data_IF_926043668761
#
_entry.id   IF_926043668761
#
_cell.length_a   1.000
_cell.length_b   1.000
_cell.length_c   1.000
_cell.angle_alpha   90.00
_cell.angle_beta   90.00
_cell.angle_gamma   90.00
#
_symmetry.space_group_name_H-M   'P 1'
#
loop_
_entity.id
_entity.type
_entity.pdbx_description
1 polymer ?
#
# COMPACT_ATOMS: atom_id res chain seq x y z
N UNK A 1 -22.45 -24.50 33.67
CA UNK A 1 -20.85 -24.79 34.55
C UNK A 1 -19.72 -23.70 33.61
N UNK A 2 -19.04 -23.31 34.90
CA UNK A 2 -18.05 -22.37 34.93
C UNK A 2 -17.31 -21.72 33.64
N UNK A 3 -17.64 -20.38 33.67
CA UNK A 3 -16.67 -19.76 32.73
C UNK A 3 -15.11 -19.88 33.37
N UNK A 4 -14.06 -19.72 32.33
CA UNK A 4 -12.90 -19.65 32.80
C UNK A 4 -12.48 -17.94 32.79
N UNK A 5 -12.30 -17.74 34.36
CA UNK A 5 -11.17 -16.35 34.52
C UNK A 5 -10.34 -15.98 33.37
N UNK A 6 -10.68 -14.94 33.00
CA UNK A 6 -9.95 -14.22 32.06
C UNK A 6 -8.30 -13.21 32.64
N UNK A 7 -7.70 -14.06 32.99
CA UNK A 7 -6.78 -13.95 34.15
C UNK A 7 -4.70 -14.44 33.55
N UNK A 8 -5.46 -14.26 32.33
CA UNK A 8 -3.94 -14.91 31.89
C UNK A 8 -3.13 -13.86 31.80
N UNK A 9 -1.49 -14.28 32.10
CA UNK A 9 -0.36 -13.31 31.39
C UNK A 9 -0.58 -12.86 30.29
N UNK A 10 -0.54 -11.23 29.89
CA UNK A 10 -0.44 -10.84 29.31
C UNK A 10 0.44 -10.68 28.12
N UNK A 11 1.11 -11.75 28.67
CA UNK A 11 3.22 -11.93 28.22
C UNK A 11 3.33 -12.74 27.53
N UNK A 12 2.40 -14.01 27.86
CA UNK A 12 2.37 -15.30 27.58
C UNK A 12 1.28 -15.19 26.62
N UNK A 13 0.50 -14.28 26.65
CA UNK A 13 -0.69 -14.57 25.28
C UNK A 13 0.20 -13.80 24.27
N UNK A 14 0.68 -12.40 24.40
CA UNK A 14 1.53 -11.98 23.00
C UNK A 14 2.44 -12.74 22.33
N UNK A 15 3.24 -14.29 23.20
CA UNK A 15 3.98 -15.35 22.62
C UNK A 15 2.93 -15.99 21.61
N UNK A 16 2.12 -16.25 22.14
CA UNK A 16 0.75 -16.98 21.56
C UNK A 16 0.36 -16.32 19.92
N UNK A 17 -0.15 -15.11 20.21
CA UNK A 17 -0.51 -14.24 19.06
C UNK A 17 0.63 -14.33 18.03
N UNK A 18 1.74 -13.93 18.81
CA UNK A 18 2.83 -13.91 17.46
C UNK A 18 3.65 -15.61 16.84
N UNK A 19 3.21 -16.26 17.83
CA UNK A 19 3.65 -17.88 17.10
C UNK A 19 2.21 -18.04 16.23
N UNK A 20 0.88 -17.61 16.28
CA UNK A 20 0.41 -18.06 16.12
C UNK A 20 -0.66 -19.41 16.21
N UNK A 21 0.28 -19.65 17.00
CA UNK A 21 -0.11 -21.30 17.51
C UNK A 21 -1.38 -22.01 17.98
N UNK A 22 -2.04 -20.67 18.47
CA UNK A 22 -3.10 -20.55 19.41
C UNK A 22 -4.85 -20.04 18.29
N UNK A 23 -3.95 -20.05 16.86
CA UNK A 23 -4.86 -20.19 16.00
C UNK A 23 -5.59 -18.49 15.59
N UNK A 24 -6.55 -18.34 14.73
CA UNK A 24 -7.19 -17.24 14.61
C UNK A 24 -7.53 -16.31 15.60
N UNK A 25 -8.45 -16.82 16.40
CA UNK A 25 -9.22 -16.82 17.63
C UNK A 25 -8.37 -15.68 18.54
N UNK A 26 -7.15 -15.94 18.74
CA UNK A 26 -6.20 -15.49 19.52
C UNK A 26 -5.76 -14.05 18.64
N UNK A 27 -5.50 -14.43 17.50
CA UNK A 27 -4.61 -13.33 16.77
C UNK A 27 -5.63 -12.18 16.60
N UNK A 28 -7.49 -12.33 16.08
CA UNK A 28 -8.22 -11.80 16.47
C UNK A 28 -8.93 -10.99 18.07
N UNK A 29 -8.34 -11.86 18.94
CA UNK A 29 -8.53 -11.06 20.04
C UNK A 29 -7.60 -9.84 20.49
N UNK A 30 -6.20 -10.03 19.88
CA UNK A 30 -4.75 -9.38 20.33
C UNK A 30 -5.27 -8.10 19.28
N UNK A 31 -6.71 -8.50 18.26
CA UNK A 31 -6.83 -6.93 17.37
C UNK A 31 -8.02 -6.44 17.54
N UNK A 32 -8.69 -7.06 18.31
CA UNK A 32 -10.12 -6.82 18.37
C UNK A 32 -10.99 -6.89 19.68
N UNK A 33 -10.00 -7.48 20.66
CA UNK A 33 -10.38 -7.83 22.22
C UNK A 33 -10.11 -6.27 22.78
N UNK A 34 -11.19 -6.11 24.03
CA UNK A 34 -11.35 -5.04 24.99
C UNK A 34 -10.16 -5.14 25.38
N UNK A 35 -9.39 -6.20 25.74
CA UNK A 35 -8.14 -5.50 26.83
C UNK A 35 -6.85 -4.99 26.14
N UNK A 36 -6.11 -5.58 24.99
CA UNK A 36 -5.64 -5.30 23.98
C UNK A 36 -5.89 -3.52 23.48
N UNK A 37 -6.70 -3.58 22.86
CA UNK A 37 -7.38 -2.35 23.00
C UNK A 37 -7.02 -0.93 23.84
N UNK A 38 -7.79 -1.38 25.37
CA UNK A 38 -7.81 -0.73 26.33
C UNK A 38 -6.28 -0.44 26.64
N UNK A 39 -5.57 -1.35 26.40
CA UNK A 39 -3.86 -1.02 26.35
C UNK A 39 -2.92 -0.35 25.96
N UNK A 40 -3.62 0.07 24.12
CA UNK A 40 -3.25 0.58 23.31
C UNK A 40 -3.71 1.98 23.15
N UNK A 41 -5.02 2.22 23.82
CA UNK A 41 -5.90 3.21 24.05
C UNK A 41 -5.29 4.42 25.26
N UNK A 42 -4.96 3.22 26.32
CA UNK A 42 -3.82 3.77 27.32
C UNK A 42 -2.65 4.21 27.17
N UNK A 43 -2.15 3.62 26.08
CA UNK A 43 -0.67 4.07 26.08
C UNK A 43 -0.46 5.24 24.94
N UNK A 44 -1.64 5.40 24.04
CA UNK A 44 -2.01 6.67 23.21
C UNK A 44 -2.27 7.72 24.42
N UNK A 45 -3.35 7.80 25.10
CA UNK A 45 -3.65 8.78 26.30
C UNK A 45 -2.65 9.12 27.27
N UNK A 46 -1.87 8.29 27.39
CA UNK A 46 -0.57 8.82 28.39
C UNK A 46 0.40 9.77 27.49
N UNK A 47 0.75 9.22 26.22
CA UNK A 47 1.23 10.27 25.38
C UNK A 47 0.64 11.58 24.87
N UNK A 48 -0.34 11.90 25.48
CA UNK A 48 -1.14 13.25 24.58
C UNK A 48 -0.60 14.14 26.19
N UNK A 49 -0.65 16.21 25.75
CA UNK A 49 -0.77 16.99 26.42
C UNK A 49 -1.43 16.93 27.70
N UNK A 50 -1.96 17.58 28.17
CA UNK A 50 -3.04 17.94 29.65
C UNK A 50 -4.11 18.63 28.58
N UNK A 51 -5.36 17.96 28.76
CA UNK A 51 -6.36 18.67 28.62
C UNK A 51 -6.66 17.90 26.89
N UNK A 52 -5.68 17.07 26.57
CA UNK A 52 -5.90 16.48 25.38
C UNK A 52 -6.41 15.37 25.47
N UNK A 53 -7.51 14.71 24.55
CA UNK A 53 -8.46 13.83 24.54
C UNK A 53 -8.44 12.62 23.64
N UNK A 54 -8.18 11.25 23.89
CA UNK A 54 -8.23 10.20 23.09
C UNK A 54 -9.22 9.93 22.79
N UNK A 55 -10.36 10.56 21.79
CA UNK A 55 -12.39 10.26 21.36
C UNK A 55 -11.99 9.36 20.59
N UNK A 56 -11.46 8.65 19.00
CA UNK A 56 -11.10 7.32 18.91
C UNK A 56 -10.21 6.55 18.39
N UNK A 57 -9.82 5.19 18.22
CA UNK A 57 -8.89 4.78 17.45
C UNK A 57 -9.37 3.87 17.09
N UNK A 58 -9.03 3.81 15.61
CA UNK A 58 -9.87 3.40 14.54
C UNK A 58 -8.70 2.41 13.94
N UNK A 59 -8.77 1.04 13.82
CA UNK A 59 -7.86 0.06 13.11
C UNK A 59 -8.25 0.26 11.75
N UNK A 60 -7.10 0.29 11.02
CA UNK A 60 -6.93 0.42 9.23
C UNK A 60 -6.11 -0.50 8.49
N UNK A 61 -5.45 -2.03 9.45
CA UNK A 61 -4.57 -2.43 8.56
C UNK A 61 -3.73 -3.17 9.61
N UNK A 62 -3.41 -4.58 9.51
CA UNK A 62 -3.07 -5.75 10.05
C UNK A 62 -1.88 -6.36 9.26
N UNK A 63 -0.96 -6.62 9.45
CA UNK A 63 -0.01 -7.33 8.77
C UNK A 63 0.66 -8.24 10.07
N UNK A 64 0.25 -9.22 9.97
CA UNK A 64 0.65 -10.93 10.69
C UNK A 64 2.28 -11.64 9.96
N UNK A 65 3.21 -11.41 10.89
CA UNK A 65 4.45 -12.33 10.34
C UNK A 65 4.60 -13.52 11.75
N UNK A 66 4.27 -14.49 11.17
CA UNK A 66 4.23 -15.89 12.29
C UNK A 66 5.47 -15.99 12.56
N UNK A 67 5.43 -15.96 14.20
CA UNK A 67 7.05 -16.03 14.54
C UNK A 67 7.88 -15.03 14.92
N UNK A 68 7.25 -13.36 14.27
CA UNK A 68 8.36 -12.96 14.27
C UNK A 68 7.71 -11.73 14.42
N UNK A 69 6.38 -11.37 14.34
CA UNK A 69 5.60 -9.77 14.40
C UNK A 69 4.47 -9.80 13.90
N UNK A 70 3.41 -8.92 15.11
CA UNK A 70 1.93 -8.56 14.44
C UNK A 70 2.30 -6.98 14.22
N UNK A 71 1.85 -6.32 13.13
CA UNK A 71 2.37 -4.92 13.13
C UNK A 71 0.24 -4.71 12.80
N UNK A 72 0.25 -3.32 13.76
CA UNK A 72 -1.12 -2.86 13.20
C UNK A 72 -0.93 -0.98 13.23
N UNK A 73 -1.63 -1.03 11.93
CA UNK A 73 -2.29 0.59 12.07
C UNK A 73 -3.71 1.22 12.27
N UNK A 74 -3.29 2.12 12.98
CA UNK A 74 -4.39 2.99 13.47
C UNK A 74 -4.54 4.35 12.70
N UNK A 75 -6.12 4.83 12.53
CA UNK A 75 -5.94 6.50 13.16
C UNK A 75 -6.46 7.05 14.22
N UNK A 76 -6.04 7.47 15.35
CA UNK A 76 -6.05 7.93 16.15
C UNK A 76 -6.59 9.12 15.95
N UNK A 77 -7.82 9.97 16.70
CA UNK A 77 -8.33 11.17 16.98
C UNK A 77 -8.66 11.71 17.80
N UNK A 78 -8.00 12.69 17.93
CA UNK A 78 -7.30 13.40 19.28
C UNK A 78 -8.50 15.03 19.06
N UNK A 79 -9.00 14.87 20.55
CA UNK A 79 -9.59 16.62 20.88
C UNK A 79 -8.34 17.21 21.56
N UNK A 80 -8.30 18.34 21.30
CA UNK A 80 -7.07 19.45 22.08
C UNK A 80 -7.63 20.81 21.44
N UNK A 81 -8.11 22.10 22.89
CA UNK A 81 -8.09 22.95 22.17
C UNK A 81 -9.64 23.39 21.55
N UNK A 82 -10.38 22.23 21.35
CA UNK A 82 -12.06 22.62 20.93
C UNK A 82 -11.66 21.85 19.64
N UNK A 83 -10.50 22.00 18.76
CA UNK A 83 -10.32 20.98 17.45
C UNK A 83 -9.70 19.56 17.67
N UNK A 84 -10.38 18.91 16.95
CA UNK A 84 -10.14 17.32 16.30
C UNK A 84 -9.09 17.50 15.51
N UNK A 85 -8.06 16.38 15.76
CA UNK A 85 -7.10 15.81 14.92
C UNK A 85 -6.76 14.34 14.81
N UNK A 86 -6.53 14.58 13.30
CA UNK A 86 -6.50 13.00 12.97
C UNK A 86 -5.09 12.30 13.43
N UNK A 87 -4.26 11.18 13.80
CA UNK A 87 -2.91 11.22 13.72
C UNK A 87 -2.84 9.83 13.34
N UNK A 88 -1.90 9.50 12.35
CA UNK A 88 -1.90 7.93 12.28
C UNK A 88 -1.16 7.32 12.81
N UNK A 89 -1.03 6.16 13.67
CA UNK A 89 -0.51 5.27 14.99
C UNK A 89 -0.37 3.82 14.41
N UNK A 90 1.33 3.31 14.91
CA UNK A 90 1.56 2.31 14.60
C UNK A 90 1.60 0.96 15.95
N UNK A 91 1.17 0.27 15.70
CA UNK A 91 1.26 -0.71 17.25
C UNK A 91 1.88 -1.75 16.62
N UNK A 92 3.15 -2.32 17.24
CA UNK A 92 4.05 -3.35 17.00
C UNK A 92 3.83 -4.27 18.18
N UNK A 93 3.43 -5.48 18.16
CA UNK A 93 3.68 -6.73 18.64
C UNK A 93 5.18 -7.39 18.43
N UNK A 94 5.77 -8.08 18.98
CA UNK A 94 7.01 -7.99 18.69
C UNK A 94 7.75 -9.20 19.91
N UNK A 95 9.24 -9.84 19.90
CA UNK A 95 9.57 -10.75 21.02
C UNK A 95 10.08 -9.49 21.72
N UNK A 96 10.24 -8.35 22.38
CA UNK A 96 10.98 -7.35 22.15
C UNK A 96 11.90 -7.10 22.00
N UNK A 97 12.23 -7.50 20.68
CA UNK A 97 13.10 -7.19 19.71
C UNK A 97 12.87 -5.67 18.83
N UNK A 98 12.06 -5.20 18.95
CA UNK A 98 11.65 -3.99 18.37
C UNK A 98 12.96 -3.05 17.91
N UNK A 99 12.70 -2.61 17.02
CA UNK A 99 13.97 -1.28 16.11
C UNK A 99 13.96 -0.43 16.78
N UNK A 100 12.96 0.49 17.13
CA UNK A 100 13.07 1.90 16.97
C UNK A 100 13.19 1.99 18.80
N UNK A 101 13.37 1.62 19.74
CA UNK A 101 13.58 2.24 20.85
C UNK A 101 15.13 1.26 21.30
N UNK A 102 15.47 0.79 20.21
CA UNK A 102 16.90 0.30 20.38
C UNK A 102 17.90 1.51 18.89
N UNK A 103 17.31 2.96 18.69
CA UNK A 103 17.78 2.78 18.05
C UNK A 103 18.22 4.71 18.24
N UNK A 104 19.33 4.96 18.96
CA UNK A 104 19.72 6.07 20.01
C UNK A 104 18.84 7.60 19.04
N UNK A 105 19.07 7.52 17.33
CA UNK A 105 18.54 8.25 16.91
C UNK A 105 16.64 8.88 17.27
N UNK A 106 16.12 7.78 17.62
CA UNK A 106 14.66 7.93 17.73
C UNK A 106 14.03 8.80 19.04
N UNK A 107 15.03 8.83 19.89
CA UNK A 107 14.49 9.55 20.95
C UNK A 107 14.99 11.46 20.85
N UNK A 108 16.40 11.29 19.79
CA UNK A 108 16.42 12.67 19.70
C UNK A 108 15.41 13.09 18.77
N UNK A 109 15.18 12.34 17.58
CA UNK A 109 14.34 13.07 16.53
C UNK A 109 12.85 13.07 17.03
N UNK A 110 12.61 12.27 18.16
CA UNK A 110 10.84 12.63 18.84
C UNK A 110 11.32 13.81 19.88
N UNK A 111 12.45 14.23 20.21
CA UNK A 111 12.84 15.28 21.40
C UNK A 111 12.91 16.24 20.50
N UNK A 112 13.55 16.52 19.09
CA UNK A 112 12.84 17.36 18.38
C UNK A 112 11.59 18.01 17.43
N UNK A 113 10.99 17.02 17.36
CA UNK A 113 9.90 17.03 16.67
C UNK A 113 9.01 17.11 18.03
N UNK A 114 9.26 17.02 19.15
CA UNK A 114 8.09 18.12 20.39
C UNK A 114 8.85 19.32 20.45
N UNK A 115 10.35 19.62 20.50
CA UNK A 115 10.32 21.09 20.41
C UNK A 115 10.25 22.25 19.65
N UNK A 116 9.63 21.64 18.24
CA UNK A 116 9.49 21.97 17.11
C UNK A 116 7.59 22.18 16.42
N UNK A 117 6.93 21.78 18.77
CA UNK A 117 5.53 21.34 18.06
C UNK A 117 4.72 20.77 17.30
N UNK A 118 5.60 19.98 16.39
CA UNK A 118 5.10 18.70 15.05
C UNK A 118 4.85 17.72 16.12
N UNK A 119 5.08 17.32 17.52
CA UNK A 119 4.28 16.16 18.18
C UNK A 119 2.83 16.48 18.78
N UNK A 120 2.29 17.67 18.90
CA UNK A 120 1.37 18.10 18.87
C UNK A 120 -0.12 18.06 18.50
N UNK A 121 -1.26 17.22 19.28
CA UNK A 121 -1.06 17.52 20.86
C UNK A 121 -0.63 16.10 21.52
N UNK A 122 0.69 15.65 21.21
CA UNK A 122 1.06 14.69 21.63
C UNK A 122 2.34 15.36 22.60
N UNK A 123 2.56 14.52 23.71
CA UNK A 123 3.69 15.15 24.51
C UNK A 123 5.15 14.07 24.11
N UNK A 124 4.57 13.24 23.42
CA UNK A 124 5.49 11.97 22.65
C UNK A 124 4.95 10.86 21.97
N UNK A 125 5.90 11.09 21.39
CA UNK A 125 5.55 9.78 19.71
C UNK A 125 5.91 8.86 20.23
N UNK A 126 6.01 8.44 21.24
CA UNK A 126 6.52 6.72 20.94
C UNK A 126 6.33 6.08 22.48
N UNK A 127 5.38 5.06 22.58
CA UNK A 127 5.81 4.31 24.14
C UNK A 127 5.96 2.76 24.27
N UNK A 128 6.56 2.13 25.22
CA UNK A 128 6.47 0.67 25.65
C UNK A 128 5.13 0.57 26.13
N UNK A 129 4.99 -1.00 25.54
CA UNK A 129 4.05 -1.68 26.55
C UNK A 129 4.31 -3.03 26.92
N UNK A 130 5.46 -3.17 27.96
CA UNK A 130 6.01 -4.36 28.24
C UNK A 130 5.08 -5.23 28.66
N UNK A 131 4.08 -5.39 29.64
CA UNK A 131 3.59 -6.69 29.22
C UNK A 131 2.84 -6.69 28.57
N UNK A 132 2.28 -6.45 27.56
CA UNK A 132 2.66 -6.36 25.93
C UNK A 132 3.20 -7.22 25.02
N UNK A 133 4.38 -7.44 25.11
CA UNK A 133 5.44 -7.50 24.27
C UNK A 133 5.15 -6.10 23.20
N UNK A 134 4.90 -4.77 23.27
CA UNK A 134 4.07 -4.29 22.12
C UNK A 134 4.84 -2.53 22.70
N UNK A 135 4.67 -2.17 21.20
CA UNK A 135 5.09 -0.22 21.28
C UNK A 135 4.02 -0.05 20.41
N UNK A 136 3.88 1.17 20.68
CA UNK A 136 3.40 2.09 19.58
C UNK A 136 4.04 3.33 19.61
N UNK A 137 4.00 4.28 18.20
CA UNK A 137 4.89 4.79 17.27
C UNK A 137 3.51 5.74 16.63
N UNK A 138 4.11 7.03 16.68
CA UNK A 138 2.96 7.99 16.33
C UNK A 138 3.75 8.96 15.18
N UNK A 139 2.99 9.07 14.36
CA UNK A 139 3.47 9.81 13.07
C UNK A 139 3.63 11.21 13.59
N UNK A 140 4.95 12.13 12.76
CA UNK A 140 5.56 11.67 12.08
C UNK A 140 6.91 10.81 12.71
N UNK A 141 7.36 10.22 13.70
CA UNK A 141 8.30 9.53 14.25
C UNK A 141 8.45 8.57 13.53
N UNK A 142 10.03 8.27 12.62
CA UNK A 142 10.71 7.91 11.85
C UNK A 142 11.94 7.61 11.88
N UNK A 143 12.83 6.74 12.33
CA UNK A 143 14.56 7.16 12.16
C UNK A 143 14.51 6.22 11.58
N UNK A 144 14.20 5.59 10.62
CA UNK A 144 14.92 5.13 9.04
C UNK A 144 14.40 5.93 8.05
N UNK A 145 13.30 7.20 8.68
CA UNK A 145 13.39 8.17 6.98
C UNK A 145 12.89 9.73 8.33
N UNK A 146 14.27 10.15 8.99
CA UNK A 146 14.25 11.03 9.82
C UNK A 146 13.50 11.86 9.23
N UNK A 147 13.92 12.45 7.99
CA UNK A 147 13.18 14.09 6.97
C UNK A 147 11.81 13.65 7.26
N UNK A 148 10.81 12.73 8.09
CA UNK A 148 10.01 12.73 7.86
C UNK A 148 9.33 13.54 8.89
N UNK A 149 10.33 13.98 9.87
CA UNK A 149 9.66 15.56 11.07
C UNK A 149 9.71 16.60 9.89
N UNK A 150 10.93 17.41 9.42
CA UNK A 150 10.76 18.25 8.64
C UNK A 150 9.74 18.64 7.74
N UNK A 151 9.70 17.20 7.16
CA UNK A 151 8.72 17.37 6.15
C UNK A 151 7.24 17.11 6.37
N UNK A 152 7.29 17.38 7.75
CA UNK A 152 5.92 17.17 8.55
C UNK A 152 5.52 18.70 9.16
N UNK A 153 6.93 19.82 9.08
CA UNK A 153 6.86 20.97 9.36
C UNK A 153 5.96 22.17 8.38
N UNK A 154 5.52 22.99 8.47
CA UNK A 154 4.47 23.98 7.74
C UNK A 154 5.82 24.84 6.80
N UNK A 155 6.75 25.56 7.96
CA UNK A 155 7.60 26.31 8.08
C UNK A 155 8.66 25.93 6.86
N UNK A 156 9.34 24.60 7.01
CA UNK A 156 9.50 24.31 6.32
C UNK A 156 9.29 23.29 4.82
N UNK A 157 7.71 23.21 4.84
CA UNK A 157 7.08 23.32 3.59
C UNK A 157 7.10 23.97 2.82
N UNK A 158 6.58 25.25 2.98
CA UNK A 158 6.40 26.53 2.51
C UNK A 158 7.79 26.76 2.35
N UNK A 159 9.06 27.29 2.49
CA UNK A 159 10.30 27.54 2.00
C UNK A 159 11.27 26.75 0.84
N UNK A 160 10.37 25.19 1.37
CA UNK A 160 11.17 23.95 -0.08
C UNK A 160 10.49 24.34 -1.08
N UNK A 161 9.05 24.45 -1.09
CA UNK A 161 7.71 24.72 -2.26
C UNK A 161 8.07 25.46 -3.11
N UNK A 162 8.40 27.12 -2.33
CA UNK A 162 8.72 28.37 -2.48
C UNK A 162 10.05 28.66 -3.09
N UNK A 163 11.11 27.53 -3.05
CA UNK A 163 12.36 27.42 -3.54
C UNK A 163 11.97 26.69 -5.28
N UNK A 164 10.71 25.95 -5.20
CA UNK A 164 11.01 25.29 -6.48
C UNK A 164 9.51 25.11 -7.54
N UNK A 165 8.48 25.93 -6.95
CA UNK A 165 7.35 26.85 -7.56
C UNK A 165 6.92 27.92 -7.66
N UNK A 166 7.34 28.77 -8.39
CA UNK A 166 7.05 29.86 -8.45
C UNK A 166 5.92 30.38 -7.78
N UNK A 167 4.51 29.21 -8.21
CA UNK A 167 3.35 29.74 -7.78
C UNK A 167 2.73 29.02 -5.84
N UNK A 168 4.31 28.87 -5.45
CA UNK A 168 4.27 28.47 -4.36
C UNK A 168 5.01 29.64 -3.47
N UNK A 169 5.27 30.68 -3.45
CA UNK A 169 6.10 31.81 -2.91
C UNK A 169 5.01 32.37 -2.07
N UNK A 170 5.07 32.85 -0.72
CA UNK A 170 4.66 33.30 0.05
C UNK A 170 3.08 32.53 -0.06
N UNK A 171 2.93 31.10 -0.12
CA UNK A 171 1.83 30.12 0.73
C UNK A 171 2.33 29.47 1.71
N UNK A 172 1.41 29.42 2.65
CA UNK A 172 1.20 28.72 3.97
C UNK A 172 1.00 26.91 3.41
N UNK A 173 0.89 26.50 4.04
CA UNK A 173 0.63 24.78 3.80
C UNK A 173 0.65 24.35 4.99
N UNK A 174 -0.95 23.30 4.91
CA UNK A 174 -1.17 22.65 5.83
C UNK A 174 -0.73 21.21 5.73
N UNK A 175 -0.14 20.58 6.47
CA UNK A 175 0.13 19.33 6.37
C UNK A 175 -0.34 17.98 6.76
N UNK A 176 -0.68 17.26 5.64
CA UNK A 176 -1.65 16.18 6.55
C UNK A 176 -1.29 14.78 5.95
N UNK A 177 -1.04 13.87 6.65
CA UNK A 177 -0.33 12.31 6.28
C UNK A 177 -1.03 11.45 5.65
N UNK A 178 -1.14 10.92 4.52
CA UNK A 178 -1.98 10.11 3.53
C UNK A 178 -1.52 8.86 4.09
N UNK A 179 -0.54 8.12 3.93
CA UNK A 179 -0.03 7.40 4.13
C UNK A 179 1.39 7.18 5.11
N UNK A 180 0.98 6.54 6.53
CA UNK A 180 2.64 6.19 7.54
C UNK A 180 2.54 4.78 7.88
N UNK A 181 3.72 4.89 7.20
CA UNK A 181 4.74 2.85 7.14
C UNK A 181 6.06 3.50 8.05
N UNK A 182 6.14 2.96 9.32
CA UNK A 182 7.61 3.46 9.69
C UNK A 182 8.32 2.19 9.23
N UNK A 183 10.12 2.96 8.69
CA UNK A 183 10.57 1.93 7.85
C UNK A 183 10.84 1.54 6.88
N UNK A 184 9.37 2.04 5.89
CA UNK A 184 9.02 1.53 4.72
C UNK A 184 8.64 2.64 3.84
N UNK A 185 7.62 3.64 4.18
CA UNK A 185 7.31 4.53 2.81
C UNK A 185 6.13 5.08 3.62
N UNK A 186 6.18 6.63 3.24
CA UNK A 186 5.29 7.58 3.63
C UNK A 186 4.63 8.39 2.52
N UNK A 187 3.76 9.25 2.44
CA UNK A 187 2.75 10.22 1.72
C UNK A 187 2.57 11.51 2.24
N UNK A 188 2.90 12.43 2.30
CA UNK A 188 1.83 13.60 3.00
C UNK A 188 1.16 14.41 1.85
N UNK A 189 0.25 15.01 2.04
CA UNK A 189 -0.34 16.31 1.48
C UNK A 189 -0.39 17.86 1.83
N UNK A 190 0.71 18.62 1.24
CA UNK A 190 0.31 19.81 1.84
C UNK A 190 -0.53 20.57 1.01
N UNK A 191 -1.97 20.87 1.72
CA UNK A 191 -2.71 21.97 1.05
C UNK A 191 -2.15 23.15 1.77
N UNK A 192 -2.60 23.96 0.61
CA UNK A 192 -2.61 25.67 0.42
C UNK A 192 -3.08 26.12 1.44
N UNK A 193 -2.82 27.21 2.24
CA UNK A 193 -3.79 28.07 3.21
C UNK A 193 -3.78 29.69 2.79
N UNK A 194 -4.52 30.40 2.81
CA UNK A 194 -5.71 30.03 2.55
C UNK A 194 -5.97 29.19 1.20
N UNK A 195 -6.91 28.38 0.89
CA UNK A 195 -7.32 27.48 0.83
C UNK A 195 -7.46 28.21 -1.14
N UNK A 196 -7.27 26.92 -1.95
CA UNK A 196 -7.34 27.64 -3.31
C UNK A 196 -6.36 28.57 -3.78
N UNK A 197 -5.58 29.24 -3.65
CA UNK A 197 -4.67 30.08 -3.62
C UNK A 197 -3.26 29.20 -4.54
N UNK A 198 -3.18 28.30 -4.17
CA UNK A 198 -2.17 27.14 -5.21
C UNK A 198 -2.76 25.58 -5.20
N UNK A 199 -2.39 25.01 -6.18
CA UNK A 199 -2.50 23.41 -5.74
C UNK A 199 -2.20 22.80 -4.67
N UNK A 200 -3.08 21.58 -4.19
CA UNK A 200 -2.12 20.43 -3.03
C UNK A 200 -1.34 19.78 -3.78
N UNK A 201 -0.16 19.67 -2.83
CA UNK A 201 1.13 18.71 -3.56
C UNK A 201 1.19 17.78 -2.57
N UNK A 202 1.56 16.46 -3.44
CA UNK A 202 1.61 15.11 -2.82
C UNK A 202 2.86 15.00 -2.55
N UNK A 203 3.77 14.70 -1.18
CA UNK A 203 5.20 14.04 -1.26
C UNK A 203 5.48 13.19 -0.91
N UNK A 204 6.02 11.59 -1.59
CA UNK A 204 6.13 10.70 -1.59
C UNK A 204 7.56 10.59 -1.05
N UNK A 205 8.29 9.80 0.35
CA UNK A 205 9.28 9.68 0.65
C UNK A 205 9.42 8.46 0.22
N UNK A 206 10.96 8.43 0.51
CA UNK A 206 12.13 7.48 -0.19
C UNK A 206 13.50 7.24 0.80
N UNK A 207 13.36 6.21 1.06
CA UNK A 207 14.42 5.91 1.74
C UNK A 207 15.96 6.24 1.81
N UNK A 208 16.40 6.37 0.24
CA UNK A 208 17.53 6.77 -0.53
C UNK A 208 17.57 7.61 -1.92
N UNK A 209 18.37 8.32 -1.77
CA UNK A 209 18.77 9.48 -2.78
C UNK A 209 18.20 9.21 -4.15
N UNK A 210 19.38 7.71 -4.29
CA UNK A 210 19.45 7.27 -5.62
C UNK A 210 17.99 6.70 -5.85
N UNK A 211 17.28 6.52 -4.75
CA UNK A 211 15.97 6.01 -5.20
C UNK A 211 15.02 6.98 -5.83
N UNK A 212 15.01 8.59 -5.48
CA UNK A 212 15.06 9.38 -5.55
C UNK A 212 14.55 9.84 -6.98
N UNK A 213 16.08 9.86 -7.16
CA UNK A 213 16.47 10.41 -8.37
C UNK A 213 16.45 9.68 -10.09
N UNK A 214 16.17 8.20 -9.53
CA UNK A 214 15.98 7.35 -10.31
C UNK A 214 14.36 7.15 -11.00
N UNK A 215 14.08 7.21 -9.47
CA UNK A 215 11.93 7.34 -9.68
C UNK A 215 11.45 8.35 -10.24
N UNK A 216 12.32 9.87 -10.31
CA UNK A 216 11.62 10.65 -10.49
C UNK A 216 12.16 11.01 -12.30
N UNK A 217 13.32 10.33 -12.66
CA UNK A 217 13.71 10.25 -14.66
C UNK A 217 12.43 9.33 -14.82
N UNK A 218 11.63 7.80 -14.38
CA UNK A 218 10.68 6.98 -14.52
C UNK A 218 9.74 7.97 -14.59
N UNK A 219 9.14 8.45 -13.84
CA UNK A 219 8.21 8.92 -13.79
C UNK A 219 8.19 10.08 -15.41
N UNK A 220 9.11 11.28 -15.18
CA UNK A 220 9.31 12.19 -16.42
C UNK A 220 9.37 11.46 -17.38
N UNK A 221 10.01 9.99 -17.97
CA UNK A 221 10.36 9.39 -19.08
C UNK A 221 8.84 8.80 -19.58
N UNK A 222 8.25 8.31 -18.63
CA UNK A 222 6.96 7.97 -19.19
C UNK A 222 5.56 8.92 -19.26
N UNK A 223 5.90 9.94 -18.67
CA UNK A 223 5.08 10.79 -19.05
C UNK A 223 5.25 11.43 -20.24
N UNK A 224 6.79 11.46 -20.56
CA UNK A 224 7.10 12.14 -21.79
C UNK A 224 6.53 11.00 -23.16
N UNK A 225 6.78 9.86 -23.05
CA UNK A 225 6.11 8.76 -23.75
C UNK A 225 4.97 8.61 -23.78
N UNK A 226 3.86 8.79 -22.92
CA UNK A 226 2.49 8.52 -23.09
C UNK A 226 2.29 10.17 -23.93
N UNK A 227 2.75 10.86 -23.37
CA UNK A 227 2.12 12.54 -24.31
C UNK A 227 2.73 12.82 -25.86
N UNK A 228 3.76 11.87 -25.98
CA UNK A 228 4.54 11.51 -27.54
C UNK A 228 2.86 10.81 -28.39
N UNK A 229 2.98 9.73 -27.60
CA UNK A 229 1.92 8.93 -28.33
C UNK A 229 0.30 9.53 -28.13
N UNK A 230 0.12 10.08 -27.45
CA UNK A 230 -1.54 10.93 -27.26
C UNK A 230 -2.49 9.69 -26.96
N UNK A 231 -3.48 10.01 -27.59
CA UNK A 231 -4.53 9.27 -26.81
C UNK A 231 -5.74 9.10 -26.04
N UNK A 232 -5.69 10.17 -25.16
CA UNK A 232 -6.63 10.37 -23.97
C UNK A 232 -5.84 9.95 -22.66
N UNK A 233 -5.00 9.44 -22.98
CA UNK A 233 -4.03 8.70 -21.32
C UNK A 233 -2.64 9.33 -21.39
N UNK A 234 -2.50 9.95 -20.01
CA UNK A 234 -1.45 10.17 -19.69
C UNK A 234 -0.81 9.85 -18.53
N UNK A 235 0.60 10.21 -17.99
CA UNK A 235 1.42 9.57 -16.21
C UNK A 235 0.95 11.05 -15.75
N UNK A 236 0.84 10.58 -14.01
CA UNK A 236 1.75 11.58 -13.43
C UNK A 236 2.46 12.01 -13.48
N UNK A 237 3.13 13.68 -14.11
CA UNK A 237 4.71 14.07 -13.95
C UNK A 237 4.64 14.62 -12.82
N UNK A 238 5.88 14.24 -12.32
CA UNK A 238 6.27 14.65 -10.92
C UNK A 238 6.37 16.37 -10.77
N UNK A 239 6.52 16.96 -9.51
CA UNK A 239 6.94 18.20 -10.29
C UNK A 239 8.45 18.88 -9.85
N UNK A 240 8.81 17.70 -9.01
CA UNK A 240 10.33 17.89 -8.57
C UNK A 240 10.66 17.02 -7.85
N UNK A 241 12.08 16.65 -7.83
CA UNK A 241 13.11 15.57 -6.68
C UNK A 241 13.53 16.49 -5.93
N UNK A 242 13.81 16.06 -4.82
CA UNK A 242 14.73 16.82 -3.41
C UNK A 242 15.59 15.33 -3.51
N UNK A 243 16.57 15.16 -3.42
CA UNK A 243 17.37 14.18 -2.88
C UNK A 243 18.20 14.29 -1.63
N UNK A 244 17.82 15.28 -1.45
CA UNK A 244 18.81 15.93 0.28
C UNK A 244 17.70 15.23 1.28
N UNK A 245 16.19 15.51 0.97
CA UNK A 245 14.83 15.21 1.72
C UNK A 245 14.59 14.04 1.13
N UNK A 246 14.81 13.01 0.29
CA UNK A 246 14.83 11.87 -0.16
C UNK A 246 12.97 11.96 -0.24
N UNK A 247 12.61 12.60 -1.11
CA UNK A 247 11.11 13.20 -1.54
C UNK A 247 11.39 13.30 -2.99
N UNK A 248 9.76 12.94 -3.39
CA UNK A 248 9.76 13.60 -4.75
C UNK A 248 8.00 14.14 -4.49
N UNK A 249 7.92 15.24 -5.11
CA UNK A 249 6.99 16.14 -5.30
C UNK A 249 6.03 15.69 -6.83
N UNK A 250 4.53 15.65 -6.66
CA UNK A 250 3.53 15.40 -6.93
C UNK A 250 2.18 16.63 -7.01
N UNK A 251 2.19 16.51 -8.04
CA UNK A 251 0.44 17.64 -8.15
C UNK A 251 -0.46 16.75 -7.73
N UNK A 252 -1.81 17.53 -7.14
CA UNK A 252 -2.91 17.02 -7.13
C UNK A 252 -3.10 16.44 -8.69
N UNK A 253 -4.28 15.20 -8.57
CA UNK A 253 -4.77 14.25 -10.19
C UNK A 253 -6.26 14.74 -9.84
N UNK A 254 -6.52 15.60 -10.84
CA UNK A 254 -8.44 15.58 -10.73
C UNK A 254 -9.07 14.12 -11.22
N UNK A 255 -9.92 13.91 -11.23
CA UNK A 255 -10.58 12.52 -10.56
C UNK A 255 -10.96 11.85 -9.64
N UNK A 256 -11.31 10.89 -10.24
CA UNK A 256 -11.57 9.58 -9.34
C UNK A 256 -10.93 8.20 -10.13
N UNK A 257 -10.28 7.18 -9.18
CA UNK A 257 -9.65 6.51 -9.29
C UNK A 257 -11.08 5.30 -10.36
N UNK A 258 -10.40 4.33 -10.73
CA UNK A 258 -11.31 3.32 -11.74
C UNK A 258 -11.92 2.31 -10.59
N UNK A 259 -11.20 2.31 -10.11
CA UNK A 259 -11.64 1.30 -8.84
C UNK A 259 -13.00 1.95 -8.07
N UNK A 260 -13.44 3.21 -7.96
CA UNK A 260 -14.95 3.48 -7.70
C UNK A 260 -15.26 3.82 -8.84
N UNK A 261 -15.11 3.83 -10.37
CA UNK A 261 -16.26 4.19 -11.03
C UNK A 261 -17.16 2.42 -10.98
N UNK A 262 -15.74 1.58 -10.89
CA UNK A 262 -15.96 -0.42 -10.75
C UNK A 262 -16.77 -0.50 -9.87
N UNK A 263 -17.02 -0.10 -8.64
CA UNK A 263 -17.68 0.00 -7.49
C UNK A 263 -19.31 0.39 -7.90
N UNK A 264 -19.47 1.74 -8.42
CA UNK A 264 -20.96 3.03 -8.71
C UNK A 264 -21.70 2.24 -9.53
N UNK A 265 -20.69 1.07 -10.46
CA UNK A 265 -22.24 0.66 -11.52
C UNK A 265 -22.12 1.75 -12.39
N UNK A 266 -21.00 2.37 -13.10
CA UNK A 266 -20.91 3.56 -14.21
C UNK A 266 -20.99 2.20 -15.50
N UNK A 267 -22.06 3.37 -16.42
CA UNK A 267 -22.50 2.19 -17.75
C UNK A 267 -21.23 2.48 -18.54
N UNK A 268 -20.16 3.78 -18.29
CA UNK A 268 -18.85 4.18 -19.15
C UNK A 268 -17.86 3.94 -18.91
N UNK A 269 -17.64 2.82 -18.41
CA UNK A 269 -16.55 1.84 -17.41
C UNK A 269 -15.66 1.14 -18.62
N UNK A 270 -16.76 0.57 -19.07
CA UNK A 270 -15.86 -0.24 -20.52
C UNK A 270 -15.00 1.01 -21.15
N UNK A 271 -15.28 2.17 -21.64
CA UNK A 271 -14.54 3.08 -22.47
C UNK A 271 -12.92 2.86 -21.94
N UNK A 272 -13.16 3.19 -20.71
CA UNK A 272 -12.12 3.49 -19.68
C UNK A 272 -11.53 2.38 -19.56
N UNK A 273 -12.08 0.72 -19.15
CA UNK A 273 -10.84 0.12 -19.34
C UNK A 273 -10.15 0.26 -21.25
N UNK A 274 -10.96 -0.06 -21.80
CA UNK A 274 -10.42 0.28 -23.37
C UNK A 274 -8.89 1.13 -23.34
N UNK A 275 -8.88 2.42 -22.71
CA UNK A 275 -8.10 3.22 -22.67
C UNK A 275 -7.04 2.47 -22.10
N UNK A 276 -7.22 2.10 -20.75
CA UNK A 276 -6.10 1.79 -19.83
C UNK A 276 -5.93 0.50 -20.65
N UNK A 277 -6.28 -0.06 -21.17
CA UNK A 277 -5.75 -1.27 -21.87
C UNK A 277 -5.13 -0.69 -23.14
N UNK A 278 -5.13 0.23 -23.93
CA UNK A 278 -3.84 0.48 -24.83
C UNK A 278 -3.34 1.22 -24.48
N UNK A 279 -2.82 1.98 -22.94
CA UNK A 279 -2.09 2.57 -22.40
C UNK A 279 -1.30 1.75 -21.70
N UNK A 280 -1.64 0.71 -21.26
CA UNK A 280 -0.71 -0.29 -20.69
C UNK A 280 0.26 -0.99 -22.05
N UNK A 281 -0.36 -1.34 -23.11
CA UNK A 281 0.07 -1.55 -24.79
C UNK A 281 1.28 -0.90 -24.85
N UNK A 282 0.93 0.56 -24.31
CA UNK A 282 1.69 1.56 -25.70
C UNK A 282 3.46 1.24 -24.05
N UNK A 283 2.97 1.23 -23.10
CA UNK A 283 4.17 0.94 -21.96
C UNK A 283 4.78 -0.24 -22.25
N UNK A 284 3.94 -1.36 -22.58
CA UNK A 284 5.03 -2.46 -22.87
C UNK A 284 5.82 -2.54 -24.18
N UNK A 285 5.10 -1.17 -25.19
CA UNK A 285 6.56 -0.84 -26.22
C UNK A 285 7.16 -0.39 -26.31
N UNK A 286 7.33 0.47 -24.89
CA UNK A 286 8.22 1.34 -24.54
C UNK A 286 9.99 0.89 -24.31
N UNK A 287 10.85 2.39 -24.73
CA UNK A 287 12.25 1.74 -25.03
C UNK A 287 12.25 1.18 -23.54
N UNK A 288 13.33 -0.12 -23.34
CA UNK A 288 13.78 -0.39 -21.74
C UNK A 288 14.88 0.16 -21.25
N UNK A 289 15.10 0.94 -21.96
CA UNK A 289 15.98 2.29 -21.51
C UNK A 289 15.22 3.05 -20.40
N UNK A 290 13.74 3.44 -20.29
CA UNK A 290 12.72 3.80 -19.55
C UNK A 290 12.65 3.44 -18.04
N UNK A 291 13.35 1.86 -17.76
CA UNK A 291 13.32 1.66 -16.90
C UNK A 291 14.66 1.31 -16.17
N UNK A 292 15.72 2.40 -16.35
CA UNK A 292 17.44 2.59 -15.65
C UNK A 292 17.30 1.50 -15.42
N UNK A 293 17.40 0.30 -16.47
CA UNK A 293 18.21 -0.96 -16.27
C UNK A 293 17.56 -1.40 -14.81
N UNK A 294 16.67 -1.21 -14.58
CA UNK A 294 16.12 -2.27 -13.48
C UNK A 294 15.19 -3.00 -13.61
N UNK A 295 15.76 -4.69 -13.35
CA UNK A 295 14.99 -5.55 -13.65
C UNK A 295 13.81 -5.93 -12.57
N UNK A 296 12.39 -5.76 -13.37
CA UNK A 296 11.23 -6.94 -12.55
C UNK A 296 11.67 -8.16 -12.06
N UNK A 297 11.04 -8.46 -10.71
CA UNK A 297 11.14 -10.14 -10.27
C UNK A 297 10.80 -10.31 -11.46
N UNK A 298 11.18 -11.89 -11.45
CA UNK A 298 11.24 -12.98 -12.77
C UNK A 298 10.25 -13.66 -11.67
N UNK A 299 10.16 -14.60 -12.51
CA UNK A 299 8.29 -15.55 -12.22
C UNK A 299 8.60 -16.49 -11.15
N UNK A 300 10.28 -16.62 -10.87
CA UNK A 300 10.51 -18.08 -9.86
C UNK A 300 10.20 -16.41 -8.13
N UNK A 301 11.26 -15.66 -8.24
CA UNK A 301 11.03 -14.16 -7.36
C UNK A 301 9.89 -14.01 -6.98
N UNK A 302 8.69 -14.11 -7.90
CA UNK A 302 7.21 -13.66 -7.97
C UNK A 302 6.66 -14.63 -7.26
N UNK A 303 6.53 -16.03 -7.56
CA UNK A 303 5.97 -16.97 -6.65
C UNK A 303 6.59 -16.72 -4.73
N UNK A 304 7.79 -16.83 -4.57
CA UNK A 304 8.49 -16.84 -3.56
C UNK A 304 8.14 -15.25 -2.80
N UNK A 305 7.74 -14.46 -3.50
CA UNK A 305 7.00 -13.51 -3.01
C UNK A 305 5.85 -13.73 -2.61
N UNK A 306 5.06 -14.38 -3.35
CA UNK A 306 3.67 -15.21 -3.14
C UNK A 306 3.57 -15.81 -1.85
N UNK A 307 4.52 -16.79 -1.76
CA UNK A 307 4.65 -17.86 -0.72
C UNK A 307 4.98 -17.13 0.85
N UNK A 308 5.91 -15.82 0.18
CA UNK A 308 6.14 -15.49 1.68
C UNK A 308 4.81 -14.37 2.46
N UNK A 309 4.41 -13.69 1.30
CA UNK A 309 2.81 -13.01 1.43
C UNK A 309 1.64 -13.95 2.18
N UNK A 310 1.63 -15.07 1.91
CA UNK A 310 0.68 -15.98 2.51
C UNK A 310 1.13 -16.91 3.82
N UNK A 311 2.30 -16.88 3.95
CA UNK A 311 2.28 -17.67 4.79
C UNK A 311 1.55 -17.78 6.22
N UNK A 312 1.17 -16.38 6.65
CA UNK A 312 0.09 -15.74 8.11
C UNK A 312 -1.39 -16.64 7.57
N UNK A 313 -1.77 -16.94 6.08
CA UNK A 313 -2.54 -17.88 5.54
C UNK A 313 -2.41 -19.47 5.62
N UNK A 314 -1.48 -19.91 5.52
CA UNK A 314 -0.63 -21.36 5.70
C UNK A 314 -1.01 -21.60 7.35
N UNK A 315 -0.17 -20.91 8.31
CA UNK A 315 -0.36 -20.98 9.46
C UNK A 315 -1.81 -20.99 10.21
N UNK A 316 -2.69 -20.15 9.81
CA UNK A 316 -3.80 -20.18 10.39
C UNK A 316 -5.22 -20.63 9.88
N UNK A 317 -5.17 -21.10 8.29
CA UNK A 317 -6.11 -22.17 8.34
C UNK A 317 -5.06 -23.06 7.17
N UNK A 318 -4.24 -24.33 7.85
CA UNK A 318 -3.73 -25.24 6.92
C UNK A 318 -4.12 -25.76 5.97
N UNK A 319 -5.50 -26.00 5.81
CA UNK A 319 -6.03 -26.89 4.55
C UNK A 319 -6.14 -25.63 3.41
N UNK A 320 -6.18 -24.12 3.62
CA UNK A 320 -6.17 -23.30 2.87
C UNK A 320 -4.63 -23.35 2.40
N UNK A 321 -4.05 -23.13 3.22
CA UNK A 321 -2.46 -22.91 2.75
C UNK A 321 -1.80 -24.25 1.96
N UNK A 322 -2.07 -25.28 2.23
CA UNK A 322 -2.22 -26.43 1.00
C UNK A 322 -2.40 -26.31 -0.32
N UNK A 323 -3.64 -25.57 -0.68
CA UNK A 323 -4.55 -25.40 -1.71
C UNK A 323 -3.53 -24.52 -2.40
N UNK A 324 -2.87 -23.32 -1.50
CA UNK A 324 -1.98 -21.98 -1.96
C UNK A 324 -0.42 -23.02 -2.55
N UNK A 325 0.13 -23.79 -1.67
CA UNK A 325 0.97 -24.70 -2.31
C UNK A 325 0.77 -25.07 -3.31
N UNK A 326 0.07 -25.76 -3.74
CA UNK A 326 -0.28 -26.92 -4.89
C UNK A 326 -0.44 -25.90 -6.12
N UNK A 327 -1.60 -24.45 -5.78
CA UNK A 327 -1.81 -23.19 -6.67
C UNK A 327 -0.25 -23.03 -6.98
N UNK A 328 0.70 -22.65 -5.75
CA UNK A 328 1.70 -22.25 -6.53
C UNK A 328 2.60 -23.09 -7.54
N UNK A 329 2.73 -24.40 -7.10
CA UNK A 329 3.36 -25.31 -8.03
C UNK A 329 3.16 -25.64 -9.03
N UNK A 330 1.64 -25.78 -9.35
CA UNK A 330 0.78 -25.79 -10.63
C UNK A 330 1.35 -24.25 -11.61
N UNK A 331 1.63 -23.25 -10.65
CA UNK A 331 1.95 -21.97 -11.55
C UNK A 331 2.94 -22.03 -12.17
N UNK A 332 3.54 -22.59 -11.48
CA UNK A 332 5.53 -22.90 -12.05
C UNK A 332 4.51 -23.85 -13.19
N UNK A 333 4.48 -25.07 -13.05
CA UNK A 333 4.80 -26.06 -14.30
C UNK A 333 3.87 -25.87 -15.40
N UNK A 334 2.31 -24.79 -15.32
CA UNK A 334 2.17 -24.23 -16.71
C UNK A 334 3.44 -22.94 -16.78
N UNK A 335 3.53 -22.15 -16.08
CA UNK A 335 4.45 -20.98 -16.48
C UNK A 335 5.61 -21.77 -17.33
N UNK A 336 5.75 -23.04 -17.47
CA UNK A 336 7.23 -23.62 -17.73
C UNK A 336 7.09 -24.06 -19.43
N UNK A 337 6.24 -24.29 -19.16
CA UNK A 337 5.27 -25.08 -20.48
C UNK A 337 4.78 -23.98 -21.84
N UNK A 338 4.54 -22.69 -21.35
CA UNK A 338 4.08 -21.50 -22.26
C UNK A 338 5.41 -20.45 -23.23
N UNK A 339 5.31 -20.32 -24.19
CA UNK A 339 6.09 -19.78 -24.72
C UNK A 339 6.92 -18.21 -23.65
N UNK A 340 7.92 -18.57 -23.94
CA UNK A 340 9.12 -17.03 -23.66
C UNK A 340 8.92 -16.18 -24.41
N UNK A 341 8.58 -15.10 -23.95
CA UNK A 341 8.63 -13.68 -24.60
C UNK A 341 9.96 -12.46 -23.57
N UNK A 342 10.32 -11.64 -24.97
CA UNK A 342 11.94 -10.87 -24.45
C UNK A 342 11.15 -10.25 -23.51
N UNK A 343 11.47 -9.87 -22.11
CA UNK A 343 11.06 -8.80 -21.40
C UNK A 343 10.62 -7.60 -22.04
N UNK A 344 9.97 -6.63 -21.14
CA UNK A 344 9.62 -5.24 -21.97
C UNK A 344 9.63 -4.35 -20.86
N UNK A 345 9.04 -3.20 -21.11
CA UNK A 345 9.07 -1.88 -20.23
C UNK A 345 7.88 -2.32 -19.44
N UNK A 346 7.60 -2.60 -18.01
CA UNK A 346 6.48 -2.62 -17.29
C UNK A 346 6.33 -1.96 -16.17
N UNK A 347 5.03 -1.75 -15.98
CA UNK A 347 4.87 -0.55 -14.64
C UNK A 347 4.77 -1.35 -13.71
N UNK A 348 4.53 -2.75 -12.95
CA UNK A 348 4.93 -3.64 -11.88
C UNK A 348 4.13 -3.09 -10.82
N UNK A 349 2.68 -2.73 -11.39
CA UNK A 349 1.74 -2.43 -9.81
C UNK A 349 0.95 -1.98 -10.63
N UNK A 350 0.16 -2.25 -11.58
CA UNK A 350 -0.80 -1.72 -12.56
C UNK A 350 -2.22 -2.41 -12.13
N UNK A 351 -3.33 -1.61 -11.81
CA UNK A 351 -4.37 -1.76 -10.78
C UNK A 351 -5.00 0.04 -11.46
N UNK A 352 -6.49 -1.22 -10.74
CA UNK A 352 -7.77 0.15 -11.01
C UNK A 352 -7.64 1.34 -10.27
N UNK A 353 -6.65 1.16 -9.17
CA UNK A 353 -6.77 2.55 -8.03
C UNK A 353 -5.52 3.43 -8.70
N UNK A 354 -4.80 2.77 -9.75
CA UNK A 354 -3.34 3.81 -10.27
C UNK A 354 -4.11 4.59 -11.94
N UNK A 355 -5.40 4.08 -11.88
CA UNK A 355 -5.83 4.45 -13.08
C UNK A 355 -7.04 5.35 -13.24
N UNK A 356 -6.96 6.66 -12.99
CA UNK A 356 -7.68 7.78 -12.94
C UNK A 356 -8.85 8.29 -13.74
N UNK A 357 -9.06 8.74 -13.51
CA UNK A 357 -11.04 9.04 -14.20
C UNK A 357 -11.25 10.36 -14.68
N UNK A 358 -11.06 10.90 -15.58
CA UNK A 358 -12.11 13.16 -15.21
C UNK A 358 -12.17 12.85 -16.70
N UNK A 359 -12.75 14.24 -16.62
CA UNK A 359 -13.52 14.68 -18.03
C UNK A 359 -12.23 14.84 -19.29
N UNK A 360 -11.03 14.92 -18.91
CA UNK A 360 -9.78 15.33 -19.49
C UNK A 360 -9.47 13.99 -20.06
N UNK A 361 -10.16 12.78 -19.84
CA UNK A 361 -9.18 11.11 -20.09
C UNK A 361 -8.35 10.35 -18.84
N UNK A 362 -7.89 9.62 -19.03
CA UNK A 362 -7.13 8.89 -17.52
C UNK A 362 -5.53 9.50 -17.34
N UNK A 363 -5.33 9.62 -16.26
CA UNK A 363 -4.17 9.43 -15.78
C UNK A 363 -3.69 8.65 -14.88
N UNK A 364 -2.78 7.82 -15.10
CA UNK A 364 -1.71 6.96 -14.93
C UNK A 364 -0.85 7.08 -13.90
N UNK A 365 -0.92 6.72 -12.14
CA UNK A 365 -0.20 7.24 -11.23
C UNK A 365 0.99 5.77 -10.96
N UNK A 366 1.77 6.24 -10.11
CA UNK A 366 2.58 5.20 -9.11
C UNK A 366 3.43 4.23 -10.19
N UNK A 367 4.18 4.97 -10.96
CA UNK A 367 5.27 4.05 -11.51
C UNK A 367 6.70 3.40 -10.94
N UNK A 368 6.74 4.15 -9.20
CA UNK A 368 7.73 3.15 -8.21
C UNK A 368 8.01 1.81 -8.45
N UNK A 369 7.43 1.16 -9.16
CA UNK A 369 7.23 -0.43 -9.54
C UNK A 369 7.88 -0.66 -10.86
N UNK A 370 8.29 0.26 -11.81
CA UNK A 370 8.72 -0.31 -13.12
C UNK A 370 10.01 -0.74 -12.92
N UNK A 371 9.99 -1.83 -14.05
CA UNK A 371 11.07 -2.48 -14.31
C UNK A 371 10.80 -3.43 -15.79
N UNK A 372 12.05 -3.49 -16.33
CA UNK A 372 12.07 -4.93 -17.01
C UNK A 372 11.94 -6.14 -16.75
N UNK A 373 10.80 -6.41 -17.77
CA UNK A 373 10.19 -8.07 -16.88
C UNK A 373 8.95 -8.70 -18.13
N UNK A 374 8.59 -9.86 -17.92
CA UNK A 374 7.08 -10.53 -18.31
C UNK A 374 5.84 -9.37 -18.53
N UNK A 375 5.48 -8.80 -19.77
CA UNK A 375 4.49 -7.86 -19.87
C UNK A 375 3.06 -8.67 -19.15
N UNK A 376 2.94 -9.73 -19.74
CA UNK A 376 1.91 -11.00 -18.78
C UNK A 376 1.44 -10.43 -17.54
N UNK A 377 2.69 -10.28 -16.67
CA UNK A 377 2.67 -9.84 -15.26
C UNK A 377 1.68 -8.36 -15.32
N UNK A 378 1.62 -7.00 -15.54
CA UNK A 378 0.64 -6.03 -15.59
C UNK A 378 -0.56 -6.71 -15.69
N UNK A 379 -0.96 -7.10 -17.07
CA UNK A 379 -1.92 -7.92 -17.73
C UNK A 379 -2.79 -8.75 -16.52
N UNK A 380 -2.17 -9.86 -16.63
CA UNK A 380 -2.75 -10.39 -15.22
C UNK A 380 -2.69 -10.16 -14.13
N UNK A 381 -2.06 -9.21 -12.94
CA UNK A 381 -2.60 -8.28 -11.79
C UNK A 381 -4.09 -7.08 -12.06
N UNK A 382 -3.73 -6.98 -13.57
CA UNK A 382 -5.14 -5.87 -13.45
C UNK A 382 -5.91 -6.72 -13.78
N UNK A 383 -6.19 -8.31 -14.57
CA UNK A 383 -7.24 -8.95 -14.18
C UNK A 383 -7.51 -9.40 -13.05
N UNK A 384 -6.65 -9.94 -12.05
CA UNK A 384 -6.78 -10.11 -10.69
C UNK A 384 -7.60 -8.69 -10.26
N UNK A 385 -7.11 -7.51 -10.25
CA UNK A 385 -7.75 -6.56 -9.76
C UNK A 385 -9.40 -6.08 -10.09
N UNK A 386 -9.58 -6.36 -11.34
CA UNK A 386 -10.95 -6.15 -12.01
C UNK A 386 -11.67 -7.23 -11.21
N UNK A 387 -11.56 -8.32 -10.95
CA UNK A 387 -12.29 -9.60 -10.42
C UNK A 387 -12.54 -9.43 -9.14
N UNK A 388 -11.43 -8.44 -8.48
CA UNK A 388 -11.96 -8.27 -7.09
C UNK A 388 -12.66 -7.18 -7.12
N UNK A 389 -12.82 -5.86 -7.72
CA UNK A 389 -13.58 -4.73 -7.72
C UNK A 389 -15.01 -4.96 -8.35
N UNK A 390 -14.86 -6.01 -9.05
CA UNK A 390 -15.99 -6.74 -9.20
C UNK A 390 -16.85 -7.64 -8.33
N UNK A 391 -16.35 -8.35 -7.43
CA UNK A 391 -16.91 -8.64 -6.51
C UNK A 391 -17.34 -8.24 -5.35
N UNK A 392 -16.02 -7.07 -5.05
CA UNK A 392 -17.13 -6.56 -4.11
C UNK A 392 -18.09 -5.58 -4.21
N UNK A 393 -18.01 -4.80 -5.99
CA UNK A 393 -20.44 -4.33 -6.07
C UNK A 393 -20.78 -5.44 -6.43
N UNK A 394 -20.60 -6.86 -5.98
CA UNK A 394 -21.63 -7.61 -6.46
C UNK A 394 -21.87 -7.77 -8.04
N UNK A 395 -20.68 -7.39 -8.80
CA UNK A 395 -20.87 -7.68 -10.27
C UNK A 395 -20.26 -9.05 -10.49
N UNK A 396 -20.96 -9.64 -11.78
CA UNK A 396 -19.64 -10.28 -12.62
C UNK A 396 -18.39 -9.62 -13.11
N UNK A 397 -17.45 -9.99 -13.44
CA UNK A 397 -16.19 -9.55 -14.07
C UNK A 397 -16.11 -9.37 -15.42
N UNK A 398 -16.97 -10.38 -16.14
CA UNK A 398 -16.66 -11.50 -17.55
C UNK A 398 -16.50 -10.26 -18.25
N UNK A 399 -17.54 -9.05 -18.37
CA UNK A 399 -17.70 -7.95 -19.47
C UNK A 399 -16.65 -6.92 -19.28
N UNK A 400 -16.57 -6.54 -18.21
CA UNK A 400 -14.94 -5.74 -17.65
C UNK A 400 -13.56 -6.28 -18.37
N UNK A 401 -13.49 -7.62 -17.99
CA UNK A 401 -12.47 -8.54 -18.69
C UNK A 401 -12.75 -8.53 -19.72
N UNK A 402 -13.33 -9.07 -20.54
CA UNK A 402 -13.50 -8.81 -21.95
C UNK A 402 -13.52 -7.59 -22.62
N UNK A 403 -13.62 -6.52 -22.21
CA UNK A 403 -13.42 -5.49 -22.61
C UNK A 403 -12.18 -4.87 -22.63
N UNK A 404 -11.26 -5.11 -21.54
CA UNK A 404 -10.24 -4.75 -21.16
C UNK A 404 -9.17 -5.53 -22.16
N UNK A 405 -9.52 -7.13 -22.20
CA UNK A 405 -8.70 -8.13 -23.25
C UNK A 405 -9.15 -7.74 -24.29
N UNK A 406 -9.41 -7.45 -25.00
CA UNK A 406 -9.95 -7.31 -26.65
C UNK A 406 -9.18 -6.11 -27.06
N UNK A 407 -9.13 -4.77 -25.74
CA UNK A 407 -8.40 -3.68 -26.18
C UNK A 407 -7.05 -3.84 -26.28
N UNK A 408 -6.75 -4.78 -24.96
CA UNK A 408 -4.88 -4.83 -25.23
C UNK A 408 -4.49 -5.93 -26.22
N UNK A 409 -5.45 -6.95 -26.45
CA UNK A 409 -4.90 -7.97 -27.50
C UNK A 409 -4.81 -7.39 -29.00
N UNK A 410 -3.75 -7.17 -29.38
CA UNK A 410 -3.21 -7.30 -31.07
C UNK A 410 -3.09 -9.01 -31.39
N UNK A 411 -3.12 -8.72 -32.79
CA UNK A 411 -2.18 -9.95 -33.23
C UNK A 411 -0.88 -10.92 -32.71
N UNK A 412 -0.74 -12.11 -32.41
CA UNK A 412 0.26 -12.12 -31.82
C UNK A 412 0.51 -12.12 -30.19
N UNK A 413 -0.64 -11.88 -29.57
CA UNK A 413 -0.68 -11.52 -28.21
C UNK A 413 -1.36 -12.85 -27.58
N UNK A 414 -1.18 -14.06 -27.87
CA UNK A 414 -1.93 -14.86 -27.58
C UNK A 414 -1.52 -15.69 -26.26
N UNK A 415 0.29 -15.55 -26.74
CA UNK A 415 0.68 -16.53 -25.65
C UNK A 415 0.87 -15.49 -24.25
N UNK A 416 0.83 -14.19 -24.87
CA UNK A 416 0.93 -13.56 -23.17
C UNK A 416 0.02 -12.81 -22.54
N UNK A 417 -1.78 -13.23 -23.32
CA UNK A 417 -2.60 -13.75 -22.48
C UNK A 417 -2.70 -15.00 -21.87
N UNK A 418 -1.99 -15.90 -22.08
CA UNK A 418 -2.09 -17.35 -21.59
C UNK A 418 -1.47 -16.72 -20.17
N UNK A 419 0.09 -16.48 -20.26
CA UNK A 419 0.87 -16.02 -19.59
C UNK A 419 0.60 -14.92 -18.28
N UNK A 420 -0.54 -14.24 -18.76
CA UNK A 420 -1.17 -13.17 -17.90
C UNK A 420 -2.25 -13.89 -17.40
N UNK A 421 -2.77 -15.06 -17.57
CA UNK A 421 -3.97 -15.69 -16.79
C UNK A 421 -3.15 -16.76 -15.40
N UNK A 422 -1.30 -17.02 -15.40
CA UNK A 422 -0.82 -17.57 -14.57
C UNK A 422 -0.57 -16.60 -13.45
N UNK A 423 0.01 -15.29 -13.81
CA UNK A 423 0.00 -13.98 -13.03
C UNK A 423 -1.02 -14.05 -12.16
N UNK A 424 -2.49 -13.94 -13.19
CA UNK A 424 -3.79 -13.85 -12.92
C UNK A 424 -3.89 -14.43 -11.39
N UNK A 425 -3.77 -15.91 -11.36
CA UNK A 425 -3.84 -16.78 -10.52
C UNK A 425 -2.84 -16.45 -8.92
N UNK A 426 -1.01 -16.27 -9.49
CA UNK A 426 -0.52 -15.29 -7.88
C UNK A 426 -0.93 -14.09 -7.50
N UNK A 427 -1.72 -13.21 -8.42
CA UNK A 427 -1.96 -12.06 -7.44
C UNK A 427 -3.44 -11.87 -7.03
N UNK A 428 -4.34 -13.31 -7.03
CA UNK A 428 -5.23 -13.52 -6.22
C UNK A 428 -5.20 -14.16 -5.27
N UNK A 429 -3.91 -14.83 -4.95
CA UNK A 429 -3.21 -15.35 -3.87
C UNK A 429 -2.84 -14.02 -3.55
N UNK A 430 -1.95 -13.14 -3.42
CA UNK A 430 -1.53 -11.75 -2.83
C UNK A 430 -2.61 -11.13 -2.16
N UNK A 431 -3.77 -10.98 -3.47
CA UNK A 431 -4.70 -10.31 -2.76
C UNK A 431 -5.47 -10.78 -1.68
N UNK A 432 -5.75 -12.44 -1.67
CA UNK A 432 -6.47 -13.03 -0.35
C UNK A 432 -5.40 -12.77 0.97
N UNK A 433 -4.02 -12.46 0.73
CA UNK A 433 -3.23 -12.11 1.51
C UNK A 433 -3.28 -10.55 2.15
N UNK A 434 -3.32 -9.72 1.61
CA UNK A 434 -3.04 -8.39 1.41
C UNK A 434 -3.90 -7.72 1.29
N UNK A 435 -5.38 -7.68 0.82
CA UNK A 435 -7.09 -7.29 0.66
C UNK A 435 -7.47 -7.62 2.09
N UNK A 436 -7.77 -9.28 2.24
CA UNK A 436 -8.86 -9.35 2.81
C UNK A 436 -8.29 -9.03 4.38
N UNK A 437 -8.93 -8.30 5.53
CA UNK A 437 -8.35 -7.75 6.47
C UNK A 437 -8.25 -8.94 7.87
N UNK A 438 -7.60 -9.02 7.98
CA UNK A 438 -7.53 -10.04 9.23
C UNK A 438 -8.72 -10.14 10.14
N UNK A 439 -8.61 -8.69 11.33
CA UNK A 439 -9.89 -8.43 12.10
C UNK A 439 -11.25 -8.60 11.11
N UNK A 440 -11.57 -9.18 9.53
CA UNK A 440 -12.57 -9.02 9.04
C UNK A 440 -13.32 -10.36 9.91
N UNK A 441 -14.81 -10.53 10.06
CA UNK A 441 -15.20 -11.73 10.76
C UNK A 441 -15.21 -12.55 9.62
N UNK A 442 -15.60 -12.44 8.34
CA UNK A 442 -15.67 -13.43 7.29
C UNK A 442 -13.81 -13.91 6.66
N UNK A 443 -13.17 -13.25 7.31
CA UNK A 443 -11.69 -13.50 6.54
C UNK A 443 -11.32 -15.00 6.01
N UNK A 444 -11.30 -15.70 7.11
CA UNK A 444 -11.39 -17.07 6.48
C UNK A 444 -11.83 -17.32 5.37
N UNK A 445 -13.25 -17.57 4.96
CA UNK A 445 -14.32 -18.19 4.00
C UNK A 445 -13.83 -16.93 2.66
N UNK A 446 -13.44 -15.71 3.12
CA UNK A 446 -13.40 -14.73 1.80
C UNK A 446 -11.85 -14.84 1.07
N UNK A 447 -10.93 -15.18 2.30
CA UNK A 447 -8.98 -15.98 1.49
C UNK A 447 -9.26 -17.23 1.11
N UNK A 448 -10.22 -18.12 1.66
CA UNK A 448 -9.88 -19.46 1.03
C UNK A 448 -11.22 -19.43 -0.69
N UNK A 449 -11.79 -18.29 -0.43
CA UNK A 449 -12.67 -18.15 -1.85
C UNK A 449 -11.76 -17.43 -3.16
N UNK A 450 -10.88 -16.75 -2.76
CA UNK A 450 -9.53 -16.69 -3.48
C UNK A 450 -8.96 -16.99 -4.09
N UNK A 451 -8.42 -17.60 -3.17
CA UNK A 451 -7.11 -19.17 -2.72
C UNK A 451 -7.79 -19.63 -4.06
N UNK A 452 -9.56 -20.50 -3.91
CA UNK A 452 -9.66 -21.64 -4.51
C UNK A 452 -9.97 -21.15 -6.25
N UNK A 453 -10.57 -19.44 -6.09
CA UNK A 453 -10.34 -18.74 -7.19
C UNK A 453 -9.35 -18.73 -8.22
N UNK A 454 -8.12 -18.65 -7.79
CA UNK A 454 -6.81 -18.77 -7.99
C UNK A 454 -6.23 -19.87 -8.77
N UNK A 455 -6.67 -21.34 -7.89
CA UNK A 455 -6.38 -22.90 -8.88
C UNK A 455 -7.36 -22.90 -10.33
N UNK A 456 -9.02 -22.53 -9.86
CA UNK A 456 -10.07 -22.43 -11.08
C UNK A 456 -9.33 -21.19 -11.93
N UNK A 457 -8.19 -20.75 -11.87
CA UNK A 457 -7.77 -19.77 -13.07
C UNK A 457 -6.86 -20.54 -14.08
N UNK A 458 -5.74 -21.53 -13.19
CA UNK A 458 -4.82 -22.15 -13.20
C UNK A 458 -5.34 -23.80 -14.30
N UNK A 459 -6.85 -24.40 -14.01
CA UNK A 459 -7.43 -25.31 -14.03
C UNK A 459 -7.69 -25.02 -15.67
N UNK A 460 -8.04 -24.16 -15.58
CA UNK A 460 -8.49 -23.60 -17.14
C UNK A 460 -7.80 -23.23 -18.31
N UNK A 461 -6.14 -23.53 -18.25
CA UNK A 461 -5.65 -23.49 -19.00
C UNK A 461 -4.75 -25.07 -19.32
N UNK A 462 -5.29 -26.07 -18.59
CA UNK A 462 -4.66 -27.56 -18.84
C UNK A 462 -4.17 -28.24 -17.26
#
# INVERSE_FOLDING_TARGET
MSRPAAGGNPGRRAGDVLSARAGLSEVRWALVGAAPRRAVRGALQGLLQDGAELRACRLRRVKLKPGRKLTVHYDAWVRAGGTEIKRPVVAVWDRGDGRIDRDPRAAALEAQAVADGLAAPFRGLFARLPAWNASVQVSPLDARLPQLVHLSDPRHVAAMLAGRLPQASGVGYRISTIRYRPGERHVLRYEPVPARVAPAVFAKLSRREADVARAFRVYTGVADQLDAVGGGTRAVRPLGALADDGVILFPAVAGRPLSTLLRLRDHGVSRHLQQAARALRTLHSAPAALAEAVAAPDFAAEVEGVARASEHICTLLPRTGAVITATLERARAVHDRLPREVPTFTHGDFKADHVWVSRGGLTLLDFGSCGIGDPARDVGKFLADLRWWSAVSGRGSASARAAFRAAYGAEGSEARLLRAHVYEALFLLVFAAHRVPLYHPGWAQRSARLVQRAGAVLDALG
#
